data_IF_994923814056
#
_entry.id   IF_994923814056
#
_cell.length_a   1.000
_cell.length_b   1.000
_cell.length_c   1.000
_cell.angle_alpha   90.00
_cell.angle_beta   90.00
_cell.angle_gamma   90.00
#
_symmetry.space_group_name_H-M   'P 1'
#
loop_
_entity.id
_entity.type
_entity.pdbx_description
1 polymer ?
#
# COMPACT_ATOMS: atom_id res chain seq x y z
N UNK A 1 -8.55 23.29 11.72
CA UNK A 1 -7.22 23.16 10.89
C UNK A 1 -8.24 22.92 9.83
N UNK A 2 -8.19 23.14 8.44
CA UNK A 2 -8.73 23.00 7.19
C UNK A 2 -7.98 21.48 6.74
N UNK A 3 -8.72 20.69 6.20
CA UNK A 3 -7.71 19.55 5.69
C UNK A 3 -8.60 18.75 4.56
N UNK A 4 -7.86 19.13 3.56
CA UNK A 4 -8.00 18.14 2.30
C UNK A 4 -7.48 17.05 1.62
N UNK A 5 -8.25 16.13 1.45
CA UNK A 5 -7.42 14.54 0.23
C UNK A 5 -8.29 14.65 -1.06
N UNK A 6 -6.94 14.59 -1.78
CA UNK A 6 -7.22 14.88 -2.99
C UNK A 6 -6.79 13.83 -3.54
N UNK A 7 -7.90 13.09 -4.51
CA UNK A 7 -7.34 11.56 -4.98
C UNK A 7 -8.19 11.72 -6.35
N UNK A 8 -8.27 10.72 -7.19
CA UNK A 8 -9.00 10.51 -8.67
C UNK A 8 -9.99 9.93 -8.15
N UNK A 9 -10.20 9.08 -7.43
CA UNK A 9 -11.34 8.09 -7.12
C UNK A 9 -11.74 8.10 -5.76
N UNK A 10 -13.12 7.62 -5.28
CA UNK A 10 -13.32 7.47 -3.98
C UNK A 10 -13.12 5.75 -4.17
N UNK A 11 -11.89 5.09 -3.11
CA UNK A 11 -11.71 4.20 -2.96
C UNK A 11 -12.10 3.64 -1.41
N UNK A 12 -12.60 2.45 -1.24
CA UNK A 12 -12.52 1.30 0.08
C UNK A 12 -11.46 1.58 0.59
N UNK A 13 -10.57 1.45 -0.20
CA UNK A 13 -9.12 1.29 0.79
C UNK A 13 -8.75 2.23 1.18
N UNK A 14 -9.37 3.48 1.07
CA UNK A 14 -8.80 5.46 1.41
C UNK A 14 -9.80 5.48 2.59
N UNK A 15 -11.37 5.33 2.19
CA UNK A 15 -12.31 5.42 2.99
C UNK A 15 -11.73 5.21 4.97
N UNK A 16 -11.28 4.48 5.35
CA UNK A 16 -10.73 4.14 6.44
C UNK A 16 -9.59 5.24 7.18
N UNK A 17 -9.05 6.00 6.15
CA UNK A 17 -8.02 7.04 7.33
C UNK A 17 -9.04 8.04 6.69
N UNK A 18 -9.79 8.49 5.49
CA UNK A 18 -10.71 9.74 5.73
C UNK A 18 -11.72 9.27 6.92
N UNK A 19 -12.28 8.84 7.13
CA UNK A 19 -12.89 8.43 8.44
C UNK A 19 -12.38 8.43 10.00
N UNK A 20 -10.83 8.38 9.99
CA UNK A 20 -9.87 8.72 11.05
C UNK A 20 -9.63 9.96 11.09
N UNK A 21 -9.74 11.14 10.11
CA UNK A 21 -9.50 12.33 10.12
C UNK A 21 -10.49 12.74 10.20
N UNK A 22 -11.78 12.88 9.77
CA UNK A 22 -13.19 13.25 10.07
C UNK A 22 -13.24 12.93 11.63
N UNK A 23 -13.23 11.48 12.25
CA UNK A 23 -13.39 11.75 13.53
C UNK A 23 -12.45 12.73 14.68
N UNK A 24 -11.16 13.24 13.97
CA UNK A 24 -9.81 13.70 14.72
C UNK A 24 -10.16 15.41 14.59
N UNK A 25 -10.90 15.57 13.12
CA UNK A 25 -10.62 17.08 12.96
C UNK A 25 -12.17 17.35 13.08
N UNK A 26 -12.74 16.78 12.69
CA UNK A 26 -14.71 16.96 12.64
C UNK A 26 -14.78 17.57 11.31
N UNK A 27 -16.29 17.11 10.91
CA UNK A 27 -16.73 16.94 9.51
C UNK A 27 -16.48 18.15 8.58
N UNK A 28 -16.86 19.30 9.61
CA UNK A 28 -16.65 20.57 8.69
C UNK A 28 -15.04 20.98 8.55
N UNK A 29 -13.89 20.40 9.06
CA UNK A 29 -12.63 21.01 9.11
C UNK A 29 -11.79 20.25 7.85
N UNK A 30 -12.93 18.98 7.00
CA UNK A 30 -12.37 17.76 6.52
C UNK A 30 -12.93 17.75 5.13
N UNK A 31 -11.59 17.38 4.06
CA UNK A 31 -13.25 17.27 2.92
C UNK A 31 -12.21 16.53 1.80
N UNK A 32 -12.91 15.66 0.66
CA UNK A 32 -12.28 14.53 0.40
C UNK A 32 -12.78 15.00 -1.28
N UNK A 33 -11.42 15.52 -2.25
CA UNK A 33 -12.26 16.02 -3.02
C UNK A 33 -11.76 14.37 -4.40
N UNK A 34 -12.62 14.26 -4.76
CA UNK A 34 -12.14 12.95 -6.04
C UNK A 34 -12.14 14.12 -7.42
N UNK A 35 -11.76 13.06 -8.55
CA UNK A 35 -11.94 13.76 -10.23
C UNK A 35 -13.00 12.65 -10.83
N UNK A 36 -13.00 11.69 -10.60
CA UNK A 36 -13.33 10.36 -11.38
C UNK A 36 -14.92 10.07 -11.03
N UNK A 37 -16.39 10.01 -11.70
CA UNK A 37 -16.93 9.38 -11.14
C UNK A 37 -16.98 7.75 -11.11
N UNK A 38 -17.68 6.66 -10.10
CA UNK A 38 -17.30 5.70 -10.36
C UNK A 38 -16.87 4.92 -11.52
N UNK A 39 -16.80 3.91 -11.60
CA UNK A 39 -16.73 2.76 -12.94
C UNK A 39 -17.83 1.83 -12.53
N UNK A 40 -18.86 1.81 -13.19
CA UNK A 40 -20.36 1.10 -13.19
C UNK A 40 -20.05 -0.55 -12.72
N UNK A 41 -18.87 -0.87 -13.32
CA UNK A 41 -18.44 -2.31 -12.60
C UNK A 41 -17.47 -2.26 -11.42
N UNK A 42 -17.42 -1.28 -10.82
CA UNK A 42 -17.11 -1.26 -8.95
C UNK A 42 -18.02 -1.58 -8.04
N UNK A 43 -19.63 -0.23 -8.51
CA UNK A 43 -20.29 -0.14 -7.16
C UNK A 43 -20.51 -1.58 -7.18
N UNK A 44 -20.96 -2.57 -8.13
CA UNK A 44 -21.91 -3.92 -7.96
C UNK A 44 -20.84 -4.87 -7.29
N UNK A 45 -18.96 -4.45 -6.61
CA UNK A 45 -18.58 -5.00 -5.69
C UNK A 45 -18.05 -4.17 -4.33
N UNK A 46 -19.06 -3.43 -4.14
CA UNK A 46 -19.00 -2.65 -2.84
C UNK A 46 -18.03 -1.63 -3.09
N UNK A 47 -17.68 -1.12 -4.25
CA UNK A 47 -17.31 0.32 -4.23
C UNK A 47 -18.31 1.25 -4.48
N UNK A 48 -18.28 2.43 -3.77
CA UNK A 48 -19.20 3.69 -4.00
C UNK A 48 -18.95 5.02 -3.01
N UNK A 49 -19.81 5.54 -3.27
CA UNK A 49 -19.58 7.14 -2.74
C UNK A 49 -20.80 6.89 -1.51
N UNK A 50 -20.31 6.65 -0.09
CA UNK A 50 -21.68 5.98 0.88
C UNK A 50 -22.36 7.35 1.12
N UNK A 51 -22.15 8.49 -0.06
CA UNK A 51 -23.14 9.94 0.74
C UNK A 51 -22.42 10.79 1.59
N UNK A 52 -21.30 10.25 1.67
CA UNK A 52 -20.65 11.31 2.94
C UNK A 52 -20.87 12.75 3.30
N UNK A 53 -21.33 13.60 3.56
CA UNK A 53 -21.35 15.04 3.45
C UNK A 53 -19.98 15.92 2.94
N UNK A 54 -18.88 15.27 3.51
CA UNK A 54 -17.38 15.85 3.23
C UNK A 54 -17.02 15.32 2.23
N UNK A 55 -17.67 14.84 0.72
CA UNK A 55 -17.31 14.17 -0.16
C UNK A 55 -17.32 15.11 -1.41
N UNK A 56 -16.54 15.59 -2.28
CA UNK A 56 -16.66 16.55 -3.39
C UNK A 56 -16.30 16.08 -4.24
N UNK A 57 -17.14 16.24 -5.35
CA UNK A 57 -16.24 15.90 -6.61
C UNK A 57 -15.68 17.43 -7.36
N UNK A 58 -14.61 17.45 -8.01
CA UNK A 58 -14.09 18.22 -8.31
C UNK A 58 -12.60 18.22 -9.16
N UNK A 59 -11.69 19.22 -9.31
CA UNK A 59 -10.58 18.87 -10.05
C UNK A 59 -9.09 20.18 -8.79
N UNK A 60 -8.33 19.96 -9.59
CA UNK A 60 -7.32 20.50 -9.31
C UNK A 60 -7.42 22.13 -8.83
N UNK A 61 -8.59 22.70 -9.25
CA UNK A 61 -8.88 24.24 -9.19
C UNK A 61 -9.84 23.94 -8.52
N UNK A 62 -10.29 23.03 -7.58
CA UNK A 62 -11.49 23.35 -6.90
C UNK A 62 -10.99 24.25 -5.54
N UNK A 63 -11.56 25.41 -5.42
CA UNK A 63 -10.93 26.41 -4.00
C UNK A 63 -10.51 25.82 -2.83
N UNK A 64 -11.44 24.75 -2.19
CA UNK A 64 -11.10 23.77 -0.70
C UNK A 64 -9.84 23.56 -1.12
N UNK A 65 -9.26 22.98 -1.93
CA UNK A 65 -7.92 22.03 -1.91
C UNK A 65 -6.98 23.22 -1.96
N UNK A 66 -6.87 24.47 -2.22
CA UNK A 66 -5.98 25.60 -2.44
C UNK A 66 -6.52 26.41 -0.68
N UNK A 67 -7.34 26.64 -0.23
CA UNK A 67 -8.01 27.36 1.08
C UNK A 67 -7.45 26.05 2.34
N UNK A 68 -7.37 25.42 1.88
CA UNK A 68 -6.97 23.75 2.85
C UNK A 68 -5.68 24.41 3.44
N UNK A 69 -4.91 24.28 4.96
CA UNK A 69 -4.01 24.85 6.03
C UNK A 69 -3.43 23.54 5.27
N UNK A 70 -3.57 21.92 5.28
CA UNK A 70 -2.68 20.89 4.90
C UNK A 70 -3.57 20.04 3.96
N UNK A 71 -2.76 19.76 2.79
CA UNK A 71 -3.03 18.87 2.01
C UNK A 71 -2.54 17.44 1.67
N UNK A 72 -3.57 16.88 1.83
CA UNK A 72 -3.11 15.13 0.99
C UNK A 72 -3.40 14.94 -0.64
N UNK A 73 -2.19 14.51 -0.95
CA UNK A 73 -2.84 14.06 -2.31
C UNK A 73 -2.07 13.03 -3.38
N UNK A 74 -3.13 12.16 -3.89
CA UNK A 74 -3.02 10.67 -4.40
C UNK A 74 -3.10 11.22 -5.93
N UNK A 75 -3.30 12.87 -6.33
CA UNK A 75 -3.17 12.59 -7.46
C UNK A 75 -2.05 13.99 -8.02
N UNK A 76 -1.75 13.79 -9.11
CA UNK A 76 0.01 14.53 -9.52
C UNK A 76 -0.89 15.84 -9.97
N UNK A 77 -0.79 16.89 -9.11
CA UNK A 77 -1.00 18.64 -9.12
C UNK A 77 -0.04 19.07 -9.32
N UNK A 78 0.75 19.61 -10.22
CA UNK A 78 2.21 20.44 -9.68
C UNK A 78 1.80 21.77 -9.39
N UNK A 79 0.60 21.87 -10.42
CA UNK A 79 0.60 23.14 -10.41
C UNK A 79 -0.18 23.87 -9.28
N UNK A 80 -1.02 23.10 -8.45
CA UNK A 80 -1.51 23.36 -7.03
C UNK A 80 -0.72 23.22 -6.07
N UNK A 81 0.68 22.53 -6.87
CA UNK A 81 1.31 21.96 -5.20
C UNK A 81 2.46 23.21 -5.50
N UNK A 82 2.99 23.94 -6.01
CA UNK A 82 3.84 25.26 -6.86
C UNK A 82 3.56 26.04 -6.06
N UNK A 83 1.88 26.40 -6.50
CA UNK A 83 1.15 27.52 -5.48
C UNK A 83 0.94 27.53 -3.91
N UNK A 84 0.39 26.56 -3.68
CA UNK A 84 0.34 26.28 -1.80
C UNK A 84 1.63 26.01 -1.42
N UNK A 85 3.33 25.64 -2.47
CA UNK A 85 4.40 25.92 -1.36
C UNK A 85 4.97 27.54 -1.79
N UNK A 86 4.18 28.40 -2.63
CA UNK A 86 4.70 30.11 -2.74
C UNK A 86 3.73 30.26 -1.21
N UNK A 87 2.57 29.52 -0.85
CA UNK A 87 1.86 30.23 -0.07
C UNK A 87 2.34 29.55 1.62
N UNK A 88 3.38 29.16 1.78
CA UNK A 88 4.02 28.34 3.04
C UNK A 88 2.96 27.25 3.62
N UNK A 89 2.40 26.46 2.71
CA UNK A 89 1.01 25.71 2.92
C UNK A 89 1.62 24.37 3.10
N UNK A 90 1.11 23.26 4.17
CA UNK A 90 1.41 21.79 4.05
C UNK A 90 0.78 21.26 2.76
N UNK A 91 2.10 20.31 2.18
CA UNK A 91 1.26 19.06 0.97
C UNK A 91 2.02 18.07 1.17
N UNK A 92 1.06 16.94 1.25
CA UNK A 92 1.81 15.75 1.20
C UNK A 92 1.24 14.77 -0.17
N UNK A 93 1.93 14.93 -0.71
CA UNK A 93 2.09 13.91 -2.10
C UNK A 93 2.29 12.19 -2.03
N UNK A 94 1.27 11.74 -2.09
CA UNK A 94 1.11 10.68 -1.67
C UNK A 94 1.03 9.79 -3.21
N UNK A 95 2.22 9.11 -3.71
CA UNK A 95 2.05 7.90 -4.84
C UNK A 95 2.80 6.75 -4.41
N UNK A 96 1.97 5.76 -5.46
CA UNK A 96 2.82 4.36 -6.02
C UNK A 96 3.86 4.70 -6.82
N UNK A 97 4.50 3.61 -6.86
CA UNK A 97 5.88 3.52 -7.95
C UNK A 97 5.77 4.69 -9.66
N UNK A 98 6.39 5.26 -9.18
CA UNK A 98 7.09 6.16 -10.53
C UNK A 98 7.84 4.90 -11.88
N UNK A 99 8.45 3.70 -11.06
CA UNK A 99 9.29 2.92 -12.20
C UNK A 99 8.07 1.89 -12.68
N UNK A 100 6.74 1.76 -13.01
CA UNK A 100 6.06 0.54 -13.21
C UNK A 100 6.76 -0.27 -14.33
N UNK A 101 6.77 -1.32 -14.31
CA UNK A 101 7.37 -2.14 -15.95
C UNK A 101 5.85 -1.89 -16.61
N UNK A 102 6.25 -2.21 -17.90
CA UNK A 102 7.64 -2.49 -18.35
C UNK A 102 8.32 -1.80 -18.88
N UNK A 103 7.83 -0.57 -19.26
CA UNK A 103 9.40 0.30 -19.41
C UNK A 103 10.47 0.75 -18.33
N UNK A 104 10.10 0.62 -16.58
CA UNK A 104 10.97 1.03 -15.42
C UNK A 104 11.10 2.32 -15.51
N UNK A 105 12.05 2.31 -15.13
CA UNK A 105 13.23 3.92 -15.22
C UNK A 105 13.10 4.54 -16.55
N UNK A 106 12.68 3.73 -17.67
CA UNK A 106 13.20 4.56 -19.03
C UNK A 106 11.95 5.43 -19.12
N UNK A 107 10.99 5.54 -18.53
CA UNK A 107 9.93 6.63 -18.62
C UNK A 107 11.24 7.97 -18.24
N UNK A 108 11.91 7.99 -18.07
CA UNK A 108 12.82 9.31 -17.64
C UNK A 108 12.87 10.00 -18.97
N UNK A 109 12.96 8.83 -20.03
CA UNK A 109 13.46 9.80 -21.31
C UNK A 109 12.16 10.23 -21.83
N UNK A 110 10.70 9.91 -21.39
CA UNK A 110 9.33 10.31 -22.09
C UNK A 110 9.42 11.98 -21.78
N UNK A 111 9.44 12.84 -22.76
CA UNK A 111 9.61 14.63 -21.86
C UNK A 111 9.01 14.64 -20.91
N UNK A 112 7.55 14.81 -20.83
CA UNK A 112 6.64 15.07 -20.37
C UNK A 112 6.90 14.24 -18.79
N UNK A 113 7.21 13.37 -18.55
CA UNK A 113 7.45 12.52 -17.34
C UNK A 113 8.82 12.89 -16.50
N UNK A 114 9.41 13.23 -17.29
CA UNK A 114 10.61 13.75 -16.92
C UNK A 114 10.74 15.20 -16.10
N UNK A 115 9.69 16.16 -17.12
CA UNK A 115 9.35 17.31 -16.49
C UNK A 115 8.79 17.23 -15.12
N UNK A 116 7.32 16.27 -15.19
CA UNK A 116 6.98 15.95 -14.11
C UNK A 116 7.55 16.04 -13.09
N UNK A 117 8.55 15.12 -13.02
CA UNK A 117 9.57 13.97 -12.00
C UNK A 117 9.98 15.27 -11.35
N UNK A 118 10.91 16.20 -12.17
CA UNK A 118 11.66 17.51 -12.35
C UNK A 118 11.29 18.48 -11.58
N UNK A 119 10.18 18.87 -11.83
CA UNK A 119 8.96 19.28 -10.86
C UNK A 119 8.89 18.81 -9.34
N UNK A 120 8.47 17.76 -9.35
CA UNK A 120 7.88 16.98 -7.95
C UNK A 120 9.47 17.16 -6.96
N UNK A 121 10.35 16.88 -8.15
CA UNK A 121 12.18 17.21 -6.93
C UNK A 121 12.44 18.06 -6.75
N UNK A 122 11.96 19.24 -7.53
CA UNK A 122 12.58 20.48 -7.26
C UNK A 122 11.43 20.56 -5.89
N UNK A 123 10.35 20.95 -5.81
CA UNK A 123 9.42 20.78 -4.79
C UNK A 123 9.57 20.68 -3.09
N UNK A 124 10.22 19.05 -3.46
CA UNK A 124 10.74 18.06 -2.34
C UNK A 124 12.07 18.63 -1.75
N UNK A 125 13.10 19.47 -2.81
CA UNK A 125 14.17 20.12 -2.55
C UNK A 125 14.25 21.44 -1.71
N UNK A 126 13.65 22.13 -2.35
CA UNK A 126 13.28 24.12 -2.25
C UNK A 126 12.30 24.27 -1.05
N UNK A 127 11.22 23.23 -0.86
CA UNK A 127 10.26 24.09 -0.11
C UNK A 127 9.92 23.22 1.40
N UNK A 128 10.07 23.40 2.49
CA UNK A 128 9.93 22.62 3.70
C UNK A 128 8.71 22.21 4.23
N UNK A 129 7.31 22.52 3.78
CA UNK A 129 6.61 21.95 4.08
C UNK A 129 6.09 21.14 2.95
N UNK A 130 6.89 20.73 2.03
CA UNK A 130 6.65 19.74 0.91
C UNK A 130 6.67 18.37 1.12
N UNK A 131 6.05 17.29 1.51
CA UNK A 131 6.57 16.37 1.95
C UNK A 131 6.18 15.06 0.92
N UNK A 132 6.92 13.77 0.60
CA UNK A 132 6.62 12.59 -0.46
C UNK A 132 6.10 11.57 0.64
N UNK A 133 4.50 10.80 0.54
CA UNK A 133 4.38 9.89 0.88
C UNK A 133 4.43 8.34 0.43
N UNK A 134 5.55 7.78 0.02
CA UNK A 134 5.84 7.16 -0.81
C UNK A 134 4.94 5.39 -0.83
N UNK A 135 4.12 5.18 -1.16
CA UNK A 135 3.09 3.95 -1.52
C UNK A 135 4.00 2.62 -1.53
N UNK A 136 5.03 2.50 -0.35
CA UNK A 136 5.82 1.00 0.23
C UNK A 136 7.36 1.33 -0.14
N UNK A 137 7.95 0.71 -0.05
CA UNK A 137 9.56 0.57 -0.16
C UNK A 137 10.17 0.95 -1.59
N UNK A 138 9.12 0.74 -2.57
CA UNK A 138 9.65 0.24 -3.90
C UNK A 138 9.47 1.88 -4.36
N UNK A 139 8.27 2.34 -3.84
CA UNK A 139 7.87 3.87 -4.62
C UNK A 139 9.18 4.92 -3.44
N UNK A 140 9.29 4.79 -2.59
CA UNK A 140 10.48 5.83 -1.90
C UNK A 140 11.78 5.13 -2.53
N UNK A 141 12.24 4.01 -3.00
CA UNK A 141 13.51 3.99 -3.89
C UNK A 141 13.58 4.77 -5.46
N UNK A 142 11.95 4.46 -6.26
CA UNK A 142 11.93 5.03 -7.36
C UNK A 142 11.99 6.12 -7.15
N UNK A 143 11.56 7.36 -6.10
CA UNK A 143 11.81 8.63 -5.96
C UNK A 143 12.79 9.38 -5.31
N UNK A 144 14.16 8.67 -4.85
CA UNK A 144 15.06 8.42 -4.28
C UNK A 144 15.90 8.42 -5.50
N UNK A 145 16.28 7.40 -6.67
CA UNK A 145 16.43 7.36 -8.05
C UNK A 145 16.43 8.79 -8.81
N UNK A 146 14.91 9.58 -8.83
CA UNK A 146 14.85 10.40 -9.26
C UNK A 146 15.25 11.57 -8.68
N UNK A 147 15.73 11.74 -7.46
CA UNK A 147 16.20 12.86 -6.53
C UNK A 147 17.46 12.48 -6.94
N UNK A 148 18.15 11.82 -7.06
CA UNK A 148 19.69 11.66 -7.37
C UNK A 148 20.04 12.20 -8.89
N UNK A 149 19.28 11.48 -9.82
CA UNK A 149 19.31 12.02 -11.55
C UNK A 149 18.83 13.77 -11.79
N UNK A 150 18.23 14.01 -10.84
CA UNK A 150 17.74 15.56 -10.87
C UNK A 150 19.03 16.43 -10.16
N UNK A 151 19.50 15.99 -9.06
CA UNK A 151 20.96 16.48 -8.97
C UNK A 151 21.99 16.32 -9.51
N UNK A 152 22.00 15.49 -10.51
CA UNK A 152 22.93 15.18 -11.71
C UNK A 152 23.36 14.07 -11.17
N UNK A 153 23.05 13.35 -10.96
CA UNK A 153 23.82 11.54 -10.50
C UNK A 153 22.94 10.34 -11.25
N UNK A 154 23.73 10.53 -12.56
CA UNK A 154 22.67 9.85 -13.62
C UNK A 154 23.13 8.39 -12.96
N UNK A 155 23.78 7.68 -12.16
CA UNK A 155 24.19 6.18 -11.60
C UNK A 155 23.14 5.73 -10.91
N UNK A 156 22.39 6.58 -10.55
CA UNK A 156 21.59 6.40 -9.10
C UNK A 156 20.00 5.79 -10.25
N UNK A 157 19.76 5.82 -11.43
CA UNK A 157 19.13 5.33 -12.19
C UNK A 157 19.24 3.80 -12.32
N UNK A 158 20.71 3.33 -12.35
CA UNK A 158 21.16 2.20 -12.36
C UNK A 158 21.23 1.08 -10.79
N UNK A 159 21.80 2.03 -9.65
CA UNK A 159 22.24 1.50 -8.47
C UNK A 159 21.11 1.81 -7.68
N UNK A 160 20.23 1.93 -7.12
CA UNK A 160 19.60 2.18 -6.56
C UNK A 160 19.80 2.69 -5.03
N UNK A 161 19.69 3.59 -4.54
CA UNK A 161 19.92 3.72 -3.27
C UNK A 161 19.96 2.74 -2.28
N UNK A 162 20.41 2.36 -1.11
CA UNK A 162 19.97 1.28 -0.37
C UNK A 162 19.00 2.22 0.78
N UNK A 163 17.81 2.02 0.78
CA UNK A 163 17.28 2.81 1.96
C UNK A 163 16.64 1.73 3.12
N UNK A 164 16.45 2.30 4.39
CA UNK A 164 15.72 1.79 5.58
C UNK A 164 14.86 2.82 5.85
N UNK A 165 13.66 2.18 7.16
CA UNK A 165 12.78 2.94 7.11
C UNK A 165 12.37 2.53 8.05
N UNK A 166 11.25 3.46 9.37
CA UNK A 166 10.71 3.35 10.50
C UNK A 166 9.41 2.42 10.07
N UNK A 167 9.18 1.53 9.97
CA UNK A 167 8.13 0.37 9.59
C UNK A 167 6.74 1.14 10.46
N UNK A 168 6.32 2.22 10.04
CA UNK A 168 4.87 2.52 10.48
C UNK A 168 4.39 3.60 9.70
N UNK A 169 3.36 3.94 9.46
CA UNK A 169 2.62 5.46 8.82
C UNK A 169 3.30 6.69 9.52
N UNK A 170 3.73 7.47 8.28
CA UNK A 170 4.72 8.70 8.24
C UNK A 170 6.12 7.96 8.74
N UNK A 171 6.21 7.00 8.83
CA UNK A 171 7.75 6.67 9.28
C UNK A 171 8.94 7.03 8.18
N UNK A 172 10.34 7.61 9.46
CA UNK A 172 11.10 8.30 8.20
C UNK A 172 11.42 7.00 7.59
N UNK A 173 12.59 7.84 6.17
CA UNK A 173 13.00 7.01 4.92
C UNK A 173 14.34 7.23 5.29
N UNK A 174 15.45 6.47 5.34
CA UNK A 174 16.67 7.02 5.82
C UNK A 174 17.80 6.37 4.80
N UNK A 175 18.35 6.89 4.21
CA UNK A 175 19.63 6.51 3.39
C UNK A 175 20.66 5.54 3.97
N UNK A 176 21.26 4.24 3.86
CA UNK A 176 22.69 4.42 4.25
C UNK A 176 23.50 4.44 2.96
N UNK A 177 24.72 4.98 3.36
CA UNK A 177 25.58 5.10 2.55
C UNK A 177 25.62 6.62 1.58
N UNK A 178 24.75 7.53 1.61
CA UNK A 178 24.21 8.68 0.90
C UNK A 178 25.89 9.64 1.02
N UNK A 179 27.04 9.21 1.61
CA UNK A 179 28.02 9.97 1.79
C UNK A 179 29.50 8.93 1.27
N UNK A 180 28.33 7.72 0.18
CA UNK A 180 29.41 6.85 -0.46
C UNK A 180 28.54 7.29 -2.05
N UNK A 181 27.68 7.61 -2.26
CA UNK A 181 27.43 7.52 -3.74
C UNK A 181 27.82 9.57 -4.45
N UNK A 182 27.90 10.29 -2.88
CA UNK A 182 28.98 11.47 -3.67
C UNK A 182 27.11 12.29 -4.25
N UNK A 183 26.45 12.15 -4.11
CA UNK A 183 25.29 12.56 -4.72
C UNK A 183 24.60 13.84 -3.48
N UNK A 184 25.21 15.37 -3.49
CA UNK A 184 24.06 16.00 -3.00
C UNK A 184 22.77 16.11 -3.39
N UNK A 185 21.92 16.31 -2.41
CA UNK A 185 20.69 16.70 -2.74
C UNK A 185 19.60 15.48 -2.39
N UNK A 186 20.64 13.96 -2.44
CA UNK A 186 19.37 12.80 -2.26
C UNK A 186 19.43 12.79 -0.86
N UNK A 187 19.92 12.79 0.23
CA UNK A 187 20.23 13.22 1.52
C UNK A 187 18.48 14.35 2.15
N UNK A 188 18.50 15.46 1.06
CA UNK A 188 17.60 15.89 1.75
C UNK A 188 15.79 15.72 1.20
N UNK A 189 15.80 15.16 -0.12
CA UNK A 189 14.50 14.30 -0.58
C UNK A 189 14.53 13.21 0.34
N UNK A 190 15.42 12.04 0.52
CA UNK A 190 14.76 11.34 1.50
C UNK A 190 14.27 11.86 2.85
N UNK A 191 15.07 12.69 3.28
CA UNK A 191 14.90 13.31 4.88
C UNK A 191 13.29 13.67 4.54
N UNK A 192 12.46 14.19 3.42
CA UNK A 192 11.22 14.42 3.10
C UNK A 192 9.70 13.62 2.92
N UNK A 193 10.73 12.30 2.80
CA UNK A 193 9.77 11.25 2.64
C UNK A 193 9.17 10.29 3.98
N UNK A 194 8.10 9.98 4.05
CA UNK A 194 6.97 9.37 4.96
C UNK A 194 6.68 7.95 4.51
N UNK A 195 7.44 7.31 5.00
CA UNK A 195 6.50 5.61 4.79
C UNK A 195 4.92 5.98 4.83
N UNK A 196 4.25 5.37 3.45
CA UNK A 196 2.65 5.24 3.62
C UNK A 196 2.36 4.71 2.86
N UNK A 197 1.04 3.97 2.77
CA UNK A 197 0.27 2.59 2.33
C UNK A 197 -1.61 2.87 2.26
N UNK A 198 -1.98 2.22 1.92
CA UNK A 198 -3.18 1.85 2.58
C UNK A 198 -3.61 1.29 3.62
N UNK A 199 -4.48 1.42 4.83
CA UNK A 199 -5.15 1.53 6.08
C UNK A 199 -6.18 0.52 6.21
N UNK A 200 -6.22 -0.02 6.80
CA UNK A 200 -7.39 -0.85 7.48
C UNK A 200 -7.96 0.04 8.75
N UNK A 201 -9.61 0.19 8.87
CA UNK A 201 -10.60 0.44 9.60
C UNK A 201 -9.70 0.01 11.06
N UNK A 202 -9.12 0.13 12.16
CA UNK A 202 -9.10 -0.90 13.02
C UNK A 202 -10.36 -0.75 13.54
N UNK A 203 -10.85 -1.81 13.27
CA UNK A 203 -12.31 -2.66 14.25
C UNK A 203 -11.39 -2.73 15.59
N UNK A 204 -12.07 -2.37 16.84
CA UNK A 204 -11.42 -2.92 17.91
C UNK A 204 -11.12 -4.00 18.22
N UNK A 205 -9.40 -4.37 18.10
CA UNK A 205 -9.46 -5.65 17.97
C UNK A 205 -9.59 -6.48 19.25
N UNK A 206 -10.65 -7.45 19.01
CA UNK A 206 -11.39 -8.37 19.91
C UNK A 206 -10.05 -9.53 19.93
N UNK A 207 -8.75 -9.52 19.97
CA UNK A 207 -8.24 -10.59 20.61
C UNK A 207 -8.09 -10.63 21.84
N UNK A 208 -8.77 -12.21 22.16
CA UNK A 208 -8.97 -12.11 23.48
C UNK A 208 -7.84 -11.26 24.42
N UNK A 209 -7.74 -10.86 25.53
CA UNK A 209 -6.69 -10.05 26.86
C UNK A 209 -5.29 -10.81 26.38
N UNK A 210 -4.57 -9.60 25.18
CA UNK A 210 -3.29 -9.96 25.71
C UNK A 210 -2.96 -7.95 25.06
N UNK A 211 -2.32 -7.72 26.43
CA UNK A 211 -1.66 -6.54 26.16
C UNK A 211 -0.50 -6.20 24.95
N UNK A 212 -1.33 -5.31 24.43
CA UNK A 212 0.02 -4.86 22.90
C UNK A 212 1.00 -3.98 23.42
N UNK A 213 2.17 -4.76 23.88
CA UNK A 213 3.18 -4.17 23.52
C UNK A 213 4.09 -3.72 22.44
N UNK A 214 4.53 -2.94 22.43
CA UNK A 214 5.32 -2.31 21.16
C UNK A 214 6.04 -3.14 20.61
N UNK A 215 6.19 -4.37 19.80
CA UNK A 215 6.98 -4.99 19.21
C UNK A 215 6.60 -6.48 18.23
N UNK A 216 7.64 -6.30 17.39
CA UNK A 216 6.86 -7.43 16.51
C UNK A 216 6.13 -9.13 17.39
N UNK A 217 5.14 -9.27 17.65
CA UNK A 217 4.44 -10.59 18.28
C UNK A 217 4.16 -11.44 17.47
N UNK A 218 5.95 -12.21 17.67
CA UNK A 218 5.10 -13.78 17.39
C UNK A 218 3.93 -14.60 18.14
N UNK A 219 3.05 -14.60 17.28
CA UNK A 219 1.96 -14.87 18.30
C UNK A 219 2.57 -16.60 17.61
N UNK A 220 2.80 -17.19 18.95
CA UNK A 220 3.42 -18.61 18.73
C UNK A 220 1.95 -19.54 19.05
N UNK A 221 0.95 -20.04 18.46
CA UNK A 221 -0.23 -20.40 18.32
C UNK A 221 -0.92 -20.13 17.19
N UNK A 222 -1.02 -22.26 16.57
CA UNK A 222 -2.15 -21.88 15.41
C UNK A 222 -3.94 -21.46 15.93
N UNK A 223 -4.17 -20.61 15.64
CA UNK A 223 -5.54 -20.64 15.55
C UNK A 223 -6.42 -21.73 15.46
N UNK A 224 -6.75 -22.21 16.68
CA UNK A 224 -8.22 -23.62 16.63
C UNK A 224 -9.23 -23.41 15.73
N UNK A 225 -8.29 -22.89 14.76
CA UNK A 225 -9.89 -23.59 13.58
C UNK A 225 -9.66 -24.56 13.43
N UNK A 226 -11.08 -25.13 13.95
CA UNK A 226 -11.54 -26.70 14.05
C UNK A 226 -11.64 -27.82 13.05
N UNK A 227 -10.70 -27.57 11.67
CA UNK A 227 -10.21 -28.32 10.78
C UNK A 227 -8.79 -28.93 10.89
N UNK A 228 -9.02 -29.99 10.17
CA UNK A 228 -7.41 -30.79 9.34
C UNK A 228 -6.83 -30.33 8.26
N UNK A 229 -5.53 -29.71 8.24
CA UNK A 229 -4.75 -29.10 7.13
C UNK A 229 -5.17 -27.47 7.33
N UNK A 230 -4.37 -27.06 6.69
CA UNK A 230 -3.86 -25.41 6.00
C UNK A 230 -5.21 -25.35 5.12
N UNK A 231 -5.59 -24.37 5.29
CA UNK A 231 -6.81 -23.60 4.64
C UNK A 231 -5.74 -22.71 3.77
N UNK A 232 -5.51 -22.10 2.75
CA UNK A 232 -4.76 -21.35 1.98
C UNK A 232 -6.20 -20.57 1.45
N UNK A 233 -6.07 -19.13 1.13
CA UNK A 233 -6.79 -17.77 0.53
C UNK A 233 -6.45 -17.32 -0.50
N UNK A 234 -6.92 -16.74 -1.28
CA UNK A 234 -6.61 -16.09 -2.49
C UNK A 234 -7.98 -15.40 -2.99
N UNK A 235 -8.03 -13.81 -3.08
CA UNK A 235 -9.25 -13.03 -3.39
C UNK A 235 -8.51 -12.09 -4.22
N UNK A 236 -9.37 -12.06 -5.52
CA UNK A 236 -9.06 -10.74 -6.49
C UNK A 236 -9.94 -11.42 -7.77
N UNK A 237 -8.87 -9.98 -9.06
CA UNK A 237 -9.04 -10.25 -10.27
C UNK A 237 -8.41 -11.46 -10.63
N UNK A 238 -8.86 -12.26 -11.35
CA UNK A 238 -7.67 -13.25 -12.25
C UNK A 238 -6.68 -12.75 -13.72
N UNK A 239 -5.74 -11.74 -13.04
CA UNK A 239 -4.78 -11.20 -14.09
C UNK A 239 -3.72 -11.89 -14.43
N UNK A 240 -2.79 -11.67 -15.25
CA UNK A 240 -1.37 -12.04 -15.17
C UNK A 240 -0.19 -11.53 -14.12
N UNK A 241 -0.67 -10.42 -13.87
CA UNK A 241 0.03 -9.82 -13.19
C UNK A 241 -0.11 -9.61 -11.67
N UNK A 242 -0.94 -10.74 -11.14
CA UNK A 242 -1.13 -11.58 -10.00
C UNK A 242 -0.78 -12.77 -9.23
N UNK A 243 -0.30 -13.68 -11.06
CA UNK A 243 0.89 -14.64 -10.63
C UNK A 243 -0.03 -15.84 -9.83
N UNK A 244 -1.08 -15.84 -9.91
CA UNK A 244 -2.01 -16.76 -9.15
C UNK A 244 -1.60 -18.38 -9.68
N UNK A 245 -0.85 -18.58 -10.72
CA UNK A 245 -0.09 -19.70 -11.37
C UNK A 245 0.97 -20.26 -10.40
N UNK A 246 1.15 -19.30 -9.85
CA UNK A 246 2.82 -19.72 -8.99
C UNK A 246 1.90 -20.14 -7.21
N UNK A 247 0.75 -19.81 -6.85
CA UNK A 247 0.15 -20.65 -5.51
C UNK A 247 -0.43 -21.70 -6.24
N UNK A 248 -1.10 -21.91 -7.45
CA UNK A 248 -1.95 -23.19 -7.52
C UNK A 248 -0.24 -24.48 -7.55
N UNK A 249 0.69 -24.08 -8.55
CA UNK A 249 1.34 -24.76 -8.55
C UNK A 249 1.84 -25.33 -6.81
N UNK A 250 2.44 -24.22 -5.89
CA UNK A 250 3.01 -24.36 -4.52
C UNK A 250 1.86 -25.45 -3.81
N UNK A 251 0.96 -24.83 -4.02
CA UNK A 251 -0.12 -25.59 -2.88
C UNK A 251 -0.39 -27.34 -3.47
N UNK A 252 -0.33 -26.92 -4.75
CA UNK A 252 -0.92 -28.40 -5.34
C UNK A 252 0.48 -29.29 -5.41
N UNK A 253 1.95 -28.94 -4.98
CA UNK A 253 3.13 -29.62 -4.78
C UNK A 253 3.06 -29.54 -3.51
N UNK A 254 2.36 -28.92 -2.30
CA UNK A 254 2.38 -29.42 -1.33
C UNK A 254 1.75 -30.34 -0.43
N UNK A 255 0.73 -30.43 -1.10
CA UNK A 255 -0.61 -31.10 -0.96
C UNK A 255 -0.16 -32.85 -1.03
N UNK A 256 0.88 -32.93 -1.84
CA UNK A 256 1.74 -34.40 -2.21
C UNK A 256 2.55 -35.08 -0.16
N UNK A 257 2.67 -33.89 0.65
CA UNK A 257 3.43 -33.82 2.22
C UNK A 257 2.45 -33.61 2.87
N UNK A 258 1.61 -32.65 2.97
CA UNK A 258 0.83 -31.89 4.00
C UNK A 258 -0.77 -31.79 3.09
N UNK A 259 -1.58 -31.78 4.62
CA UNK A 259 -2.70 -31.62 4.04
C UNK A 259 -3.09 -30.18 3.82
N UNK A 260 -2.86 -30.05 3.10
CA UNK A 260 -3.47 -28.34 2.71
C UNK A 260 -4.44 -28.10 1.12
N UNK A 261 -5.40 -27.23 1.40
CA UNK A 261 -5.95 -26.69 -0.02
C UNK A 261 -5.71 -24.95 0.07
N UNK A 262 -6.48 -24.64 -1.25
CA UNK A 262 -6.30 -23.48 -2.07
C UNK A 262 -7.66 -23.13 -2.81
N UNK A 263 -8.54 -22.61 -1.98
CA UNK A 263 -9.44 -21.50 -2.51
C UNK A 263 -9.27 -20.48 -3.54
N UNK A 264 -10.12 -20.17 -4.20
CA UNK A 264 -9.70 -18.84 -4.93
C UNK A 264 -11.09 -18.36 -5.46
N UNK A 265 -10.73 -17.00 -5.01
CA UNK A 265 -12.69 -16.32 -5.32
C UNK A 265 -12.23 -15.01 -5.97
N UNK A 266 -12.65 -15.12 -7.20
CA UNK A 266 -12.95 -13.87 -8.32
C UNK A 266 -12.67 -14.42 -9.57
N UNK A 267 -12.66 -13.72 -10.62
CA UNK A 267 -13.01 -13.56 -12.58
C UNK A 267 -11.35 -12.80 -13.25
N UNK A 268 -11.63 -13.45 -14.20
CA UNK A 268 -11.03 -12.63 -15.12
C UNK A 268 -10.30 -13.52 -16.22
N UNK A 269 -9.37 -12.77 -17.13
CA UNK A 269 -9.06 -13.54 -18.36
C UNK A 269 -8.07 -14.94 -18.12
N UNK A 270 -7.04 -15.03 -17.22
CA UNK A 270 -6.14 -16.01 -16.59
C UNK A 270 -7.16 -17.67 -16.25
N UNK A 271 -8.44 -16.88 -15.77
CA UNK A 271 -9.60 -18.12 -15.65
C UNK A 271 -9.16 -19.76 -15.81
N UNK A 272 -9.17 -19.74 -17.26
CA UNK A 272 -8.96 -20.92 -18.24
C UNK A 272 -7.83 -21.38 -18.03
N UNK A 273 -6.92 -20.01 -18.29
CA UNK A 273 -5.76 -21.11 -17.92
C UNK A 273 -5.15 -21.55 -16.45
N UNK A 274 -6.00 -20.76 -15.77
CA UNK A 274 -5.28 -21.48 -14.47
C UNK A 274 -6.50 -22.46 -13.91
N UNK A 275 -7.19 -22.67 -14.20
CA UNK A 275 -8.40 -24.24 -13.96
C UNK A 275 -7.83 -25.38 -14.58
N UNK A 276 -7.13 -25.37 -15.85
CA UNK A 276 -6.06 -26.18 -16.63
C UNK A 276 -4.96 -26.13 -15.73
N UNK A 277 -4.19 -25.79 -15.23
CA UNK A 277 -2.97 -25.83 -14.38
C UNK A 277 -3.41 -26.67 -13.30
N UNK A 278 -4.63 -26.00 -12.44
CA UNK A 278 -5.11 -26.90 -11.02
C UNK A 278 -5.44 -28.10 -11.09
N UNK A 279 -6.18 -28.51 -12.27
CA UNK A 279 -6.96 -29.61 -13.01
C UNK A 279 -5.87 -30.98 -12.63
N UNK A 280 -4.51 -30.47 -12.61
CA UNK A 280 -3.70 -31.82 -12.40
C UNK A 280 -3.54 -31.95 -10.94
N UNK A 281 -4.48 -31.12 -9.64
CA UNK A 281 -4.16 -31.34 -8.17
C UNK A 281 -5.84 -31.86 -7.57
N UNK A 282 -6.66 -31.81 -8.44
CA UNK A 282 -8.01 -32.06 -8.24
C UNK A 282 -8.53 -31.71 -7.51
N UNK A 283 -9.56 -31.85 -6.13
CA UNK A 283 -10.04 -30.56 -5.45
C UNK A 283 -9.16 -30.25 -3.90
N UNK A 284 -7.68 -30.39 -4.51
CA UNK A 284 -7.18 -29.24 -3.28
C UNK A 284 -7.27 -27.95 -3.94
N UNK A 285 -7.36 -27.70 -5.35
CA UNK A 285 -7.45 -26.60 -5.86
C UNK A 285 -9.04 -26.08 -6.47
N UNK A 286 -9.70 -25.07 -5.12
CA UNK A 286 -11.24 -25.14 -5.96
C UNK A 286 -11.25 -23.45 -5.73
N UNK A 287 -12.29 -23.09 -7.33
CA UNK A 287 -12.41 -21.97 -7.64
C UNK A 287 -13.75 -21.19 -7.51
N UNK A 288 -14.16 -19.79 -7.20
CA UNK A 288 -15.01 -19.74 -6.51
C UNK A 288 -15.77 -18.14 -7.44
N UNK A 289 -16.88 -17.82 -7.10
CA UNK A 289 -16.82 -16.81 -7.61
C UNK A 289 -16.75 -14.87 -6.92
N UNK A 290 -16.49 -14.65 -7.83
CA UNK A 290 -16.53 -13.44 -6.84
C UNK A 290 -17.32 -13.03 -5.58
N UNK A 291 -16.79 -12.38 -4.25
CA UNK A 291 -17.98 -12.12 -3.20
C UNK A 291 -17.31 -10.79 -2.72
N UNK A 292 -18.94 -9.66 -2.57
CA UNK A 292 -18.60 -8.20 -1.88
C UNK A 292 -17.48 -8.72 -1.02
N UNK A 293 -16.58 -7.20 -1.10
CA UNK A 293 -15.70 -6.86 0.04
C UNK A 293 -15.89 -7.19 1.33
N UNK A 294 -17.09 -7.06 2.01
CA UNK A 294 -17.34 -7.48 3.27
C UNK A 294 -17.82 -8.70 3.61
N UNK A 295 -17.63 -10.34 2.52
CA UNK A 295 -17.85 -11.19 2.39
C UNK A 295 -16.51 -11.62 2.54
N UNK A 296 -15.42 -11.23 1.94
CA UNK A 296 -13.79 -11.32 1.93
C UNK A 296 -13.39 -11.40 3.04
N UNK A 297 -13.79 -10.36 4.20
CA UNK A 297 -12.95 -10.49 5.81
C UNK A 297 -13.33 -11.70 6.68
N UNK A 298 -15.12 -12.02 5.46
CA UNK A 298 -15.22 -13.75 6.51
C UNK A 298 -14.54 -14.42 6.47
N UNK A 299 -14.31 -14.85 5.29
CA UNK A 299 -13.70 -15.53 4.13
C UNK A 299 -12.03 -15.71 4.85
N UNK A 300 -11.63 -14.28 5.35
CA UNK A 300 -10.21 -14.28 5.89
C UNK A 300 -10.14 -15.27 7.18
N UNK A 301 -11.06 -14.91 8.23
CA UNK A 301 -11.38 -15.54 9.40
C UNK A 301 -11.37 -17.07 8.97
N UNK A 302 -12.31 -17.20 7.89
CA UNK A 302 -12.17 -19.08 8.24
C UNK A 302 -10.85 -19.60 7.44
N UNK A 303 -9.90 -19.06 7.32
CA UNK A 303 -9.05 -19.37 6.08
C UNK A 303 -7.69 -19.07 7.40
N UNK A 304 -6.36 -19.67 6.75
CA UNK A 304 -5.13 -19.95 7.82
C UNK A 304 -4.03 -18.90 6.98
N UNK A 305 -3.91 -19.00 5.92
CA UNK A 305 -2.74 -18.58 4.67
C UNK A 305 -3.60 -17.83 3.88
N UNK A 306 -2.85 -16.43 3.23
CA UNK A 306 -3.02 -15.57 2.69
C UNK A 306 -2.00 -15.44 1.51
N UNK A 307 -1.96 -15.24 0.47
CA UNK A 307 -1.18 -15.63 -0.42
C UNK A 307 -0.79 -13.98 -1.42
N UNK A 308 -0.10 -13.15 -0.93
CA UNK A 308 -0.23 -12.36 -1.96
C UNK A 308 1.22 -12.69 -3.24
N UNK A 309 1.27 -13.19 -4.40
CA UNK A 309 1.78 -13.43 -5.50
C UNK A 309 1.99 -12.85 -6.29
N UNK A 310 1.79 -11.67 -6.56
CA UNK A 310 1.86 -10.56 -7.80
C UNK A 310 3.53 -10.17 -7.81
N UNK A 311 3.64 -9.90 -9.43
CA UNK A 311 4.79 -9.26 -9.72
C UNK A 311 4.65 -7.59 -9.31
N UNK A 312 5.81 -7.00 -9.78
CA UNK A 312 5.91 -5.93 -9.96
C UNK A 312 5.22 -4.40 -10.26
N UNK A 313 4.45 -5.12 -11.38
CA UNK A 313 3.04 -4.14 -11.33
C UNK A 313 2.17 -4.22 -10.51
N UNK A 314 2.15 -4.74 -9.48
CA UNK A 314 1.57 -4.67 -8.36
C UNK A 314 1.96 -2.97 -7.31
N UNK A 315 1.04 -2.03 -7.60
CA UNK A 315 1.70 -1.15 -6.39
C UNK A 315 1.10 -1.34 -5.16
N UNK A 316 0.69 -1.20 -3.88
CA UNK A 316 0.35 -1.54 -2.94
C UNK A 316 0.50 -2.85 -2.20
N UNK A 317 -0.90 -3.05 -3.00
CA UNK A 317 -1.78 -4.74 -2.49
C UNK A 317 -2.47 -4.65 -1.22
N UNK A 318 -3.25 -3.65 -1.15
CA UNK A 318 -4.30 -3.25 0.36
C UNK A 318 -4.69 -4.53 0.83
N UNK A 319 -4.80 -6.09 0.21
CA UNK A 319 -5.84 -7.40 0.96
C UNK A 319 -4.58 -7.50 1.89
N UNK A 320 -3.46 -7.41 1.85
CA UNK A 320 -2.14 -7.87 2.95
C UNK A 320 -2.28 -6.92 4.30
N UNK A 321 -2.66 -5.58 4.25
CA UNK A 321 -3.43 -4.97 5.44
C UNK A 321 -4.77 -5.89 5.80
N UNK A 322 -5.17 -6.17 5.10
CA UNK A 322 -6.86 -7.06 5.36
C UNK A 322 -6.75 -8.08 6.23
N UNK A 323 -5.86 -9.12 5.44
CA UNK A 323 -5.87 -10.09 5.90
C UNK A 323 -4.72 -10.35 7.16
N UNK A 324 -4.20 -9.19 7.83
CA UNK A 324 -3.08 -8.96 8.95
C UNK A 324 -4.05 -8.82 9.77
N UNK A 325 -5.33 -7.75 9.36
CA UNK A 325 -6.19 -7.37 10.67
C UNK A 325 -6.85 -8.54 10.84
N UNK A 326 -7.29 -9.61 10.06
CA UNK A 326 -7.90 -10.90 10.59
C UNK A 326 -7.77 -11.44 11.08
N UNK A 327 -6.24 -12.03 11.11
CA UNK A 327 -5.20 -12.13 11.85
C UNK A 327 -4.87 -13.49 11.21
N UNK A 328 -4.90 -13.60 9.86
CA UNK A 328 -4.35 -14.64 8.88
C UNK A 328 -2.47 -14.25 8.84
N UNK A 329 -2.27 -15.80 8.55
CA UNK A 329 -1.05 -15.49 8.53
C UNK A 329 -0.80 -15.12 6.67
N UNK A 330 0.50 -14.22 6.44
CA UNK A 330 0.21 -14.03 4.98
C UNK A 330 1.95 -14.12 4.55
N UNK A 331 1.83 -14.38 3.69
CA UNK A 331 3.32 -14.85 2.52
C UNK A 331 3.24 -13.88 1.67
N UNK A 332 4.50 -13.08 1.06
CA UNK A 332 4.23 -12.04 -0.10
C UNK A 332 4.85 -11.97 -1.11
N UNK A 333 4.92 -11.05 -2.09
CA UNK A 333 6.46 -11.13 -3.10
C UNK A 333 7.33 -9.95 -2.66
N UNK A 334 8.35 -9.58 -2.71
CA UNK A 334 9.15 -8.75 -2.77
C UNK A 334 8.58 -7.86 -3.55
N UNK A 335 7.85 -8.09 -4.24
CA UNK A 335 7.72 -6.86 -5.67
C UNK A 335 6.48 -6.10 -5.67
N UNK A 336 5.96 -6.63 -4.43
CA UNK A 336 4.80 -6.35 -3.81
C UNK A 336 4.54 -4.59 -2.62
N UNK A 337 4.20 -3.95 -3.28
CA UNK A 337 4.89 -2.76 -2.25
C UNK A 337 4.67 -2.87 -0.40
N UNK A 338 2.97 -3.84 -0.24
CA UNK A 338 2.52 -3.98 0.95
C UNK A 338 3.44 -5.01 1.92
N UNK A 339 4.00 -5.85 0.95
CA UNK A 339 4.61 -7.22 1.23
C UNK A 339 5.61 -7.29 2.13
N UNK A 340 6.47 -6.10 0.96
CA UNK A 340 7.81 -5.86 1.25
C UNK A 340 8.07 -5.12 2.18
N UNK A 341 7.31 -3.87 2.51
CA UNK A 341 6.83 -3.05 3.65
C UNK A 341 6.23 -3.51 4.89
N UNK A 342 5.54 -3.97 4.46
CA UNK A 342 4.90 -4.49 6.52
C UNK A 342 5.41 -6.62 6.79
N UNK A 343 5.85 -7.09 5.95
CA UNK A 343 6.12 -8.76 6.13
C UNK A 343 7.48 -8.71 6.67
N UNK A 344 7.54 -9.72 7.10
CA UNK A 344 9.14 -9.72 8.12
C UNK A 344 9.86 -10.97 6.39
N UNK A 345 11.28 -10.83 6.61
CA UNK A 345 11.69 -11.62 5.42
C UNK A 345 11.37 -12.79 5.57
N UNK A 346 11.04 -13.90 6.39
CA UNK A 346 11.03 -14.68 6.39
C UNK A 346 9.45 -15.49 5.78
N UNK A 347 8.49 -14.79 5.51
CA UNK A 347 7.49 -14.66 5.03
C UNK A 347 7.55 -13.62 2.80
N UNK A 348 8.73 -13.58 2.57
CA UNK A 348 8.55 -12.72 1.47
C UNK A 348 9.16 -14.15 0.44
N UNK A 349 9.06 -13.76 -0.75
CA UNK A 349 9.47 -15.24 -2.19
C UNK A 349 9.46 -13.75 -2.89
N UNK A 350 9.95 -14.55 -4.59
CA UNK A 350 10.14 -13.46 -5.61
C UNK A 350 8.66 -13.85 -6.60
N UNK A 351 8.08 -13.54 -7.15
CA UNK A 351 7.14 -13.58 -7.41
C UNK A 351 7.70 -14.38 -8.79
N UNK A 352 6.77 -15.50 -9.22
CA UNK A 352 6.74 -16.55 -9.82
C UNK A 352 7.89 -17.75 -8.99
N UNK A 353 8.00 -17.69 -8.09
CA UNK A 353 9.12 -19.22 -7.46
C UNK A 353 8.17 -19.47 -6.59
N UNK A 354 7.46 -20.32 -7.54
CA UNK A 354 6.73 -21.36 -6.80
C UNK A 354 7.30 -22.03 -5.73
N UNK A 355 8.65 -22.43 -5.95
CA UNK A 355 9.26 -23.42 -5.34
C UNK A 355 9.76 -23.00 -3.57
N UNK A 356 10.02 -21.75 -3.77
CA UNK A 356 10.40 -20.93 -2.51
C UNK A 356 8.53 -20.72 -1.72
N UNK A 357 8.02 -20.33 -2.28
CA UNK A 357 6.57 -20.65 -2.04
C UNK A 357 6.02 -21.68 -1.18
N UNK A 358 6.23 -22.81 -1.95
CA UNK A 358 6.05 -24.35 -1.42
C UNK A 358 6.32 -24.44 0.06
N UNK A 359 8.29 -24.24 0.00
CA UNK A 359 9.10 -24.49 1.01
C UNK A 359 8.70 -23.69 2.71
N UNK A 360 8.12 -22.61 2.05
CA UNK A 360 7.25 -21.79 3.09
C UNK A 360 5.87 -22.02 3.37
N UNK A 361 5.04 -22.42 2.65
CA UNK A 361 3.89 -23.31 3.06
C UNK A 361 4.03 -24.81 3.62
N UNK A 362 5.03 -25.62 3.91
CA UNK A 362 5.60 -26.53 4.38
C UNK A 362 5.91 -26.23 5.70
N UNK A 363 6.90 -25.41 5.89
CA UNK A 363 7.46 -24.83 7.26
C UNK A 363 5.92 -23.88 8.16
N UNK A 364 6.58 -22.98 8.91
CA UNK A 364 5.41 -22.41 9.93
C UNK A 364 5.95 -21.08 9.22
N UNK A 365 4.49 -20.43 8.58
CA UNK A 365 4.73 -19.12 8.26
C UNK A 365 4.38 -18.09 9.69
N UNK A 366 5.34 -17.18 9.92
CA UNK A 366 5.42 -16.14 10.84
C UNK A 366 4.05 -15.88 10.44
N UNK A 367 2.96 -15.73 11.89
CA UNK A 367 2.10 -14.62 11.99
C UNK A 367 2.40 -13.71 12.57
N UNK A 368 1.91 -12.22 11.85
CA UNK A 368 2.41 -11.39 12.37
C UNK A 368 0.84 -10.15 12.34
N UNK A 369 0.65 -9.53 13.35
CA UNK A 369 0.02 -7.95 13.09
C UNK A 369 -0.05 -7.28 12.36
N UNK A 370 -0.77 -6.76 11.62
CA UNK A 370 -1.00 -5.54 10.98
C UNK A 370 0.36 -4.19 11.50
N UNK A 371 0.17 -4.26 13.55
CA UNK A 371 1.08 -3.37 14.08
C UNK A 371 0.49 -1.76 14.15
N UNK A 372 1.19 -0.94 13.73
CA UNK A 372 0.64 0.43 13.78
C UNK A 372 0.16 0.81 12.27
N UNK A 373 -0.21 -0.10 10.86
CA UNK A 373 -0.48 0.33 9.88
C UNK A 373 -1.84 0.23 10.10
N UNK A 374 -2.36 1.27 10.76
CA UNK A 374 -3.82 1.59 11.21
C UNK A 374 -4.35 3.09 10.58
N UNK A 375 -5.43 2.91 10.43
CA UNK A 375 -5.87 4.39 9.44
C UNK A 375 -5.67 5.21 10.74
N UNK A 376 -5.70 5.38 12.23
CA UNK A 376 -6.05 5.97 13.18
C UNK A 376 -4.22 6.82 13.45
N UNK A 377 -3.33 5.99 13.79
CA UNK A 377 -2.12 6.00 13.58
C UNK A 377 -1.67 6.78 12.58
N UNK A 378 -2.11 6.57 11.03
CA UNK A 378 -2.05 7.32 10.22
C UNK A 378 -2.81 8.91 10.02
N UNK A 379 -3.81 9.18 10.97
CA UNK A 379 -4.68 10.27 11.19
C UNK A 379 -3.48 11.50 11.50
N UNK A 380 -3.65 10.51 13.06
CA UNK A 380 -2.36 11.12 14.25
C UNK A 380 -1.31 11.54 13.38
N UNK A 381 -0.58 10.72 12.80
CA UNK A 381 0.51 11.45 12.04
C UNK A 381 0.69 12.72 11.40
N UNK A 382 -0.57 12.60 10.34
CA UNK A 382 -0.75 13.87 9.36
C UNK A 382 -1.47 15.25 10.53
N UNK A 383 -1.54 15.17 11.57
CA UNK A 383 -2.32 15.50 12.54
C UNK A 383 -1.18 16.03 13.28
N UNK A 384 -0.71 15.56 13.93
CA UNK A 384 0.73 15.58 14.37
C UNK A 384 1.89 16.64 13.96
N UNK A 385 2.18 16.12 12.58
CA UNK A 385 3.27 17.19 11.86
C UNK A 385 2.79 18.42 11.41
N UNK A 386 1.27 18.70 11.16
CA UNK A 386 0.54 19.99 11.64
C UNK A 386 1.43 20.69 12.93
N UNK A 387 0.98 20.21 13.96
CA UNK A 387 1.14 21.12 15.06
C UNK A 387 2.68 21.11 15.40
N UNK A 388 3.26 20.10 14.86
CA UNK A 388 4.89 20.91 15.09
C UNK A 388 5.48 21.75 13.83
N UNK A 389 5.27 21.56 13.10
CA UNK A 389 4.94 22.98 12.16
C UNK A 389 4.66 24.93 11.93
N UNK A 390 3.86 24.75 13.67
CA UNK A 390 3.43 26.12 14.42
C UNK A 390 2.31 26.61 13.57
N UNK A 391 1.45 25.86 12.76
CA UNK A 391 -0.17 26.01 12.42
C UNK A 391 -0.88 25.76 13.58
N UNK A 392 -0.66 25.19 14.75
CA UNK A 392 -1.73 25.08 15.50
C UNK A 392 -1.26 25.76 16.75
N UNK A 393 -0.16 26.85 17.14
CA UNK A 393 -0.23 28.07 17.98
C UNK A 393 -1.20 29.43 17.55
N UNK A 394 -2.83 29.46 17.55
CA UNK A 394 -3.25 30.22 17.45
C UNK A 394 -4.76 30.93 18.12
N UNK A 395 -4.52 30.17 19.44
CA UNK A 395 -5.87 30.82 20.21
C UNK A 395 -4.79 30.71 21.82
#
# INVERSE_FOLDING_TARGET
MKFAFFTNIISPHQMPLARALVELLGADEYRYVYTEAEEKGRADLGWGNEGEDWCLHGDENTAVLNEADVLMSGVRAPNLFEKRAKEGKTTFYCSERWFKPPIGFLRVFVPSYFKMARRIVKLLNENENFYYLPMGIHAARDMARLCGLMNGDWKCLFRAPKLDFERKPGGKVFSEGVKECGSVGVGECVGKMRMWGYFVQSSEFRVGSLELNHGIHRIHGRKECGHEGVKVLWVGRLLKIKRVDTIIKAVGECSKSKKITLDIYGVGPEEGKLKKIAAKYGDVVKFHPPVPINEVRKLMREHDVYVLSSNGYEGWGAVVSEALEEGMAVIGTYEAGSSATILPESNLFHAGDWRKLKELLEGDVERVGIGPWTAKSAAEFLTGLTRLTGLGNGY
#
